data_IF_158300378066
#
_entry.id   IF_158300378066
#
_cell.length_a   1.000
_cell.length_b   1.000
_cell.length_c   1.000
_cell.angle_alpha   90.00
_cell.angle_beta   90.00
_cell.angle_gamma   90.00
#
_symmetry.space_group_name_H-M   'P 1'
#
loop_
_entity.id
_entity.type
_entity.pdbx_description
1 polymer ?
2 non-polymer ?
3 water ?
#
# COMPACT_ATOMS: atom_id res chain seq x y z
N UNK A 2 -4.84 -1.02 -20.62
CA UNK A 2 -5.18 -0.66 -19.22
C UNK A 2 -6.03 -1.77 -18.66
N UNK A 3 -6.85 -2.36 -19.54
CA UNK A 3 -7.46 -3.65 -19.26
C UNK A 3 -6.38 -4.73 -19.39
N UNK A 4 -5.79 -4.91 -20.58
CA UNK A 4 -4.82 -5.97 -20.82
C UNK A 4 -3.43 -5.40 -21.13
N UNK A 5 -3.24 -4.08 -21.05
CA UNK A 5 -1.95 -3.44 -21.24
C UNK A 5 -1.53 -2.68 -19.98
N UNK A 6 -0.22 -2.64 -19.70
CA UNK A 6 0.32 -2.04 -18.49
C UNK A 6 1.69 -1.42 -18.82
N UNK A 7 2.30 -0.78 -17.80
CA UNK A 7 3.65 -0.26 -17.90
C UNK A 7 4.29 -0.35 -16.52
N UNK A 8 5.48 -0.96 -16.43
CA UNK A 8 6.22 -1.08 -15.18
C UNK A 8 6.88 0.24 -14.85
N UNK A 9 6.48 0.79 -13.70
CA UNK A 9 7.05 2.00 -13.16
C UNK A 9 7.37 1.71 -11.70
N UNK A 10 8.67 1.55 -11.42
CA UNK A 10 9.10 1.14 -10.08
C UNK A 10 9.08 2.36 -9.18
N UNK A 11 8.76 2.16 -7.91
CA UNK A 11 9.00 3.20 -6.91
C UNK A 11 10.49 3.58 -6.89
N UNK A 12 10.81 4.81 -6.50
CA UNK A 12 12.19 5.30 -6.43
C UNK A 12 12.57 5.74 -5.03
N UNK A 13 11.61 5.94 -4.13
CA UNK A 13 11.91 6.30 -2.76
C UNK A 13 13.00 5.38 -2.17
N UNK A 14 13.98 5.95 -1.47
CA UNK A 14 15.01 5.13 -0.86
C UNK A 14 14.37 4.27 0.23
N UNK A 15 14.58 2.95 0.12
CA UNK A 15 14.10 1.91 1.02
C UNK A 15 15.28 1.47 1.90
N UNK A 16 15.01 1.28 3.19
CA UNK A 16 16.01 0.76 4.12
C UNK A 16 16.28 -0.70 3.79
N UNK A 17 17.53 -1.05 3.44
CA UNK A 17 17.87 -2.43 3.10
C UNK A 17 18.29 -3.27 4.32
N UNK A 18 18.24 -2.74 5.55
CA UNK A 18 18.67 -3.51 6.71
C UNK A 18 17.88 -4.83 6.78
N UNK A 19 18.59 -5.96 6.91
CA UNK A 19 17.95 -7.26 6.86
C UNK A 19 16.98 -7.42 8.01
N UNK A 20 15.74 -7.82 7.70
CA UNK A 20 14.77 -8.17 8.72
C UNK A 20 15.07 -9.52 9.37
N UNK A 21 16.02 -10.29 8.84
CA UNK A 21 16.39 -11.54 9.48
C UNK A 21 17.75 -11.43 10.14
N UNK A 22 18.13 -10.21 10.55
CA UNK A 22 19.38 -9.96 11.25
C UNK A 22 19.45 -10.69 12.59
N UNK A 23 18.28 -11.08 13.11
CA UNK A 23 18.19 -11.88 14.32
C UNK A 23 18.96 -13.19 14.30
N UNK A 24 18.67 -14.01 15.33
CA UNK A 24 19.41 -15.22 15.65
C UNK A 24 18.65 -16.48 15.19
N UNK A 25 17.85 -17.08 16.09
CA UNK A 25 17.26 -18.41 15.93
C UNK A 25 16.57 -18.48 14.60
N UNK A 26 15.68 -19.47 14.39
CA UNK A 26 14.96 -19.58 13.12
C UNK A 26 13.84 -18.55 12.97
N UNK A 27 13.48 -18.28 11.72
CA UNK A 27 12.32 -17.47 11.45
C UNK A 27 11.30 -18.38 10.79
N UNK A 28 10.24 -18.76 11.54
CA UNK A 28 9.17 -19.55 10.96
C UNK A 28 8.30 -18.77 9.97
N UNK A 29 8.00 -19.40 8.84
CA UNK A 29 7.19 -18.75 7.83
C UNK A 29 6.24 -19.79 7.28
N UNK A 30 5.20 -19.29 6.61
CA UNK A 30 4.17 -20.12 6.00
C UNK A 30 3.76 -19.49 4.69
N UNK A 31 3.49 -20.32 3.69
CA UNK A 31 2.81 -19.88 2.48
C UNK A 31 1.32 -19.76 2.70
N UNK A 32 0.67 -18.92 1.86
CA UNK A 32 -0.78 -18.84 1.88
C UNK A 32 -1.31 -18.38 0.53
N UNK A 33 -2.60 -18.65 0.30
CA UNK A 33 -3.37 -18.08 -0.80
C UNK A 33 -4.25 -16.95 -0.26
N UNK A 34 -4.32 -15.83 -0.99
CA UNK A 34 -5.23 -14.75 -0.65
C UNK A 34 -6.67 -15.25 -0.78
N UNK A 35 -7.36 -15.32 0.37
CA UNK A 35 -8.73 -15.82 0.42
C UNK A 35 -9.64 -14.88 1.19
N UNK A 36 -9.10 -13.82 1.78
CA UNK A 36 -9.88 -12.87 2.56
C UNK A 36 -9.51 -11.46 2.12
N UNK A 37 -10.40 -10.50 2.44
CA UNK A 37 -10.16 -9.12 2.13
C UNK A 37 -8.91 -8.65 2.87
N UNK A 38 -8.69 -9.20 4.08
CA UNK A 38 -7.58 -8.77 4.90
C UNK A 38 -6.26 -9.19 4.24
N UNK A 39 -6.20 -10.43 3.73
CA UNK A 39 -5.02 -10.92 3.04
C UNK A 39 -4.80 -10.15 1.75
N UNK A 40 -5.90 -9.79 1.08
CA UNK A 40 -5.82 -9.02 -0.14
C UNK A 40 -5.12 -7.68 0.08
N UNK A 41 -5.58 -6.92 1.07
CA UNK A 41 -4.95 -5.65 1.46
C UNK A 41 -3.48 -5.85 1.81
N UNK A 42 -3.16 -6.87 2.61
CA UNK A 42 -1.79 -7.07 3.03
C UNK A 42 -0.86 -7.24 1.83
N UNK A 43 -1.29 -7.96 0.78
CA UNK A 43 -0.46 -8.15 -0.38
C UNK A 43 -0.43 -6.90 -1.25
N UNK A 44 -1.60 -6.28 -1.47
CA UNK A 44 -1.61 -5.00 -2.17
C UNK A 44 -0.62 -4.04 -1.50
N UNK A 45 -0.61 -4.01 -0.16
CA UNK A 45 0.27 -3.09 0.56
C UNK A 45 1.74 -3.39 0.25
N UNK A 46 2.08 -4.68 0.18
CA UNK A 46 3.45 -5.03 -0.15
C UNK A 46 3.79 -4.56 -1.55
N UNK A 47 2.90 -4.81 -2.52
CA UNK A 47 3.14 -4.44 -3.91
C UNK A 47 3.26 -2.94 -4.06
N UNK A 48 2.48 -2.22 -3.28
CA UNK A 48 2.40 -0.77 -3.33
C UNK A 48 3.78 -0.17 -3.07
N UNK A 49 4.56 -0.78 -2.18
CA UNK A 49 5.83 -0.14 -1.84
C UNK A 49 6.87 -0.39 -2.92
N UNK A 50 6.56 -1.26 -3.91
CA UNK A 50 7.52 -1.63 -4.96
C UNK A 50 7.22 -0.98 -6.31
N UNK A 51 5.92 -0.77 -6.58
CA UNK A 51 5.45 -0.23 -7.83
C UNK A 51 4.77 1.11 -7.67
N UNK A 52 5.15 2.06 -8.55
CA UNK A 52 4.39 3.27 -8.81
C UNK A 52 3.27 2.95 -9.81
N UNK A 53 3.55 2.12 -10.83
CA UNK A 53 2.52 1.60 -11.71
C UNK A 53 2.87 0.14 -12.00
N UNK A 54 1.95 -0.84 -11.86
CA UNK A 54 0.58 -0.61 -11.36
C UNK A 54 0.39 0.30 -10.14
N UNK A 55 -0.59 1.20 -10.24
CA UNK A 55 -0.89 2.16 -9.20
C UNK A 55 -1.93 1.52 -8.27
N UNK A 56 -2.40 2.27 -7.27
CA UNK A 56 -3.28 1.66 -6.28
C UNK A 56 -4.52 1.04 -6.94
N UNK A 57 -5.30 1.75 -7.79
CA UNK A 57 -6.49 1.16 -8.35
C UNK A 57 -6.16 -0.09 -9.17
N UNK A 58 -5.00 -0.10 -9.87
CA UNK A 58 -4.62 -1.22 -10.71
C UNK A 58 -4.22 -2.45 -9.87
N UNK A 59 -3.62 -2.25 -8.67
CA UNK A 59 -3.29 -3.36 -7.79
C UNK A 59 -4.59 -3.96 -7.29
N UNK A 60 -5.56 -3.08 -6.96
CA UNK A 60 -6.85 -3.49 -6.42
C UNK A 60 -7.58 -4.33 -7.46
N UNK A 61 -7.37 -4.01 -8.74
CA UNK A 61 -7.94 -4.77 -9.83
C UNK A 61 -7.24 -6.11 -10.02
N UNK A 62 -5.91 -6.16 -9.83
CA UNK A 62 -5.14 -7.37 -10.12
C UNK A 62 -5.16 -8.37 -8.94
N UNK A 63 -5.25 -7.86 -7.72
CA UNK A 63 -5.17 -8.72 -6.57
C UNK A 63 -6.58 -9.03 -6.07
N UNK A 64 -7.05 -10.23 -6.43
CA UNK A 64 -8.45 -10.60 -6.19
C UNK A 64 -8.53 -11.99 -5.57
N UNK A 65 -9.65 -12.22 -4.89
CA UNK A 65 -9.96 -13.55 -4.36
C UNK A 65 -10.14 -14.50 -5.53
N UNK A 66 -9.75 -15.80 -5.40
CA UNK A 66 -9.87 -16.74 -6.50
C UNK A 66 -11.34 -16.91 -6.88
N UNK A 67 -11.60 -17.32 -8.12
CA UNK A 67 -12.93 -17.77 -8.50
C UNK A 67 -13.09 -19.23 -8.07
N UNK A 77 -6.76 -24.17 -10.82
CA UNK A 77 -7.29 -24.72 -12.10
C UNK A 77 -7.50 -23.59 -13.09
N UNK A 78 -8.03 -22.43 -12.64
CA UNK A 78 -8.47 -21.39 -13.56
C UNK A 78 -8.64 -20.03 -12.90
N UNK A 79 -8.28 -18.95 -13.63
CA UNK A 79 -8.49 -17.58 -13.18
C UNK A 79 -7.30 -17.09 -12.37
N UNK A 80 -7.56 -16.11 -11.50
CA UNK A 80 -6.53 -15.37 -10.79
C UNK A 80 -6.26 -15.95 -9.42
N UNK A 81 -4.99 -16.02 -9.06
CA UNK A 81 -4.59 -16.44 -7.74
C UNK A 81 -3.44 -15.55 -7.30
N UNK A 82 -3.44 -15.17 -6.03
CA UNK A 82 -2.28 -14.52 -5.42
C UNK A 82 -1.87 -15.31 -4.18
N UNK A 83 -0.60 -15.74 -4.15
CA UNK A 83 -0.04 -16.40 -2.98
C UNK A 83 1.00 -15.49 -2.33
N UNK A 84 1.23 -15.75 -1.05
CA UNK A 84 2.21 -15.01 -0.29
C UNK A 84 2.94 -15.97 0.64
N UNK A 85 4.08 -15.44 1.11
CA UNK A 85 4.88 -15.99 2.18
C UNK A 85 4.92 -14.98 3.31
N UNK A 86 4.54 -15.49 4.50
CA UNK A 86 4.31 -14.71 5.70
C UNK A 86 5.36 -15.07 6.75
N UNK A 87 5.96 -14.03 7.35
CA UNK A 87 6.90 -14.24 8.44
C UNK A 87 6.09 -14.33 9.73
N UNK A 88 6.10 -15.50 10.40
CA UNK A 88 5.13 -15.78 11.46
C UNK A 88 5.47 -15.02 12.73
N UNK A 89 6.74 -14.71 12.97
CA UNK A 89 7.10 -13.95 14.15
C UNK A 89 6.56 -12.53 14.07
N UNK A 90 6.50 -11.94 12.87
CA UNK A 90 6.10 -10.55 12.76
C UNK A 90 4.75 -10.39 12.07
N UNK A 91 4.27 -11.43 11.40
CA UNK A 91 3.06 -11.38 10.61
C UNK A 91 3.26 -10.62 9.30
N UNK A 92 4.49 -10.19 8.99
CA UNK A 92 4.75 -9.40 7.79
C UNK A 92 4.74 -10.28 6.54
N UNK A 93 4.28 -9.68 5.44
CA UNK A 93 4.41 -10.24 4.11
C UNK A 93 5.86 -10.12 3.64
N UNK A 94 6.41 -11.24 3.14
CA UNK A 94 7.81 -11.31 2.77
C UNK A 94 7.94 -11.25 1.26
N UNK A 95 7.05 -11.95 0.57
CA UNK A 95 7.10 -12.16 -0.87
C UNK A 95 5.69 -12.52 -1.34
N UNK A 96 5.34 -12.10 -2.56
CA UNK A 96 4.02 -12.44 -3.05
C UNK A 96 4.06 -12.47 -4.56
N UNK A 97 3.14 -13.25 -5.10
CA UNK A 97 3.02 -13.42 -6.53
C UNK A 97 1.55 -13.49 -6.93
N UNK A 98 1.19 -12.81 -8.04
CA UNK A 98 -0.15 -12.87 -8.57
C UNK A 98 -0.06 -13.50 -9.94
N UNK A 99 -0.94 -14.48 -10.22
CA UNK A 99 -0.90 -15.20 -11.49
C UNK A 99 -2.27 -15.12 -12.12
N UNK A 100 -2.32 -15.42 -13.42
CA UNK A 100 -3.54 -15.77 -14.11
C UNK A 100 -3.34 -17.11 -14.80
N UNK A 101 -4.25 -18.05 -14.54
CA UNK A 101 -4.18 -19.39 -15.10
C UNK A 101 -5.09 -19.48 -16.32
N UNK A 102 -4.56 -19.91 -17.47
CA UNK A 102 -5.31 -19.94 -18.72
C UNK A 102 -5.42 -21.37 -19.25
N UNK A 103 -6.62 -21.67 -19.73
CA UNK A 103 -6.93 -22.86 -20.52
C UNK A 103 -7.51 -22.38 -21.85
N UNK A 104 -6.71 -22.48 -22.89
CA UNK A 104 -7.13 -22.08 -24.22
C UNK A 104 -6.77 -23.18 -25.18
N UNK A 105 -7.78 -23.94 -25.62
CA UNK A 105 -7.66 -24.99 -26.62
C UNK A 105 -6.83 -26.09 -26.01
N UNK A 106 -5.72 -26.47 -26.65
CA UNK A 106 -4.86 -27.50 -26.09
C UNK A 106 -3.83 -26.87 -25.14
N UNK A 107 -3.88 -25.54 -24.94
CA UNK A 107 -2.83 -24.79 -24.24
C UNK A 107 -3.28 -24.49 -22.80
N UNK A 108 -2.54 -25.04 -21.84
CA UNK A 108 -2.81 -24.82 -20.43
C UNK A 108 -1.59 -24.12 -19.83
N UNK A 109 -1.70 -22.83 -19.50
CA UNK A 109 -0.51 -22.13 -19.04
C UNK A 109 -0.87 -21.06 -18.02
N UNK A 110 0.20 -20.53 -17.42
CA UNK A 110 0.13 -19.50 -16.41
C UNK A 110 0.94 -18.29 -16.86
N UNK A 111 0.39 -17.10 -16.57
CA UNK A 111 1.14 -15.84 -16.64
C UNK A 111 1.30 -15.25 -15.24
N UNK A 112 2.30 -14.38 -15.09
CA UNK A 112 2.60 -13.77 -13.79
C UNK A 112 2.62 -12.26 -13.90
N UNK A 113 1.49 -11.54 -13.64
CA UNK A 113 1.47 -10.08 -13.67
C UNK A 113 2.29 -9.36 -12.61
N UNK A 114 2.37 -9.90 -11.37
CA UNK A 114 3.05 -9.22 -10.26
C UNK A 114 3.86 -10.22 -9.45
N UNK A 115 5.01 -9.78 -8.98
CA UNK A 115 5.88 -10.59 -8.15
C UNK A 115 6.76 -9.62 -7.38
N UNK A 116 6.74 -9.67 -6.06
CA UNK A 116 7.57 -8.73 -5.31
C UNK A 116 8.02 -9.36 -4.00
N UNK A 117 9.22 -8.94 -3.58
CA UNK A 117 9.75 -9.25 -2.26
C UNK A 117 9.81 -7.95 -1.43
N UNK A 118 9.39 -8.01 -0.15
CA UNK A 118 9.28 -6.82 0.69
C UNK A 118 10.61 -6.20 1.10
N UNK A 119 10.49 -4.97 1.60
CA UNK A 119 11.63 -4.18 2.10
C UNK A 119 12.26 -4.92 3.28
N UNK A 120 13.58 -5.04 3.30
CA UNK A 120 14.27 -5.77 4.35
C UNK A 120 14.37 -7.28 4.12
N UNK A 121 13.85 -7.77 3.00
CA UNK A 121 13.85 -9.20 2.70
C UNK A 121 14.47 -9.54 1.35
N UNK A 122 14.88 -8.50 0.60
CA UNK A 122 15.42 -8.67 -0.72
C UNK A 122 16.81 -9.31 -0.66
N UNK A 123 17.10 -10.08 -1.70
CA UNK A 123 18.42 -10.66 -1.92
C UNK A 123 18.79 -11.64 -0.80
N UNK A 124 17.76 -12.32 -0.23
CA UNK A 124 17.94 -13.42 0.72
C UNK A 124 17.52 -14.78 0.11
N UNK A 125 17.02 -14.77 -1.13
CA UNK A 125 16.60 -16.01 -1.77
C UNK A 125 15.11 -16.28 -1.68
N UNK A 126 14.33 -15.28 -1.25
CA UNK A 126 12.90 -15.49 -1.13
C UNK A 126 12.21 -15.52 -2.50
N UNK A 127 12.63 -14.66 -3.43
CA UNK A 127 12.10 -14.71 -4.77
C UNK A 127 12.27 -16.09 -5.41
N UNK A 128 13.49 -16.65 -5.32
CA UNK A 128 13.76 -17.97 -5.86
C UNK A 128 12.85 -19.02 -5.25
N UNK A 129 12.70 -18.94 -3.92
CA UNK A 129 11.83 -19.84 -3.17
C UNK A 129 10.38 -19.70 -3.62
N UNK A 130 9.84 -18.48 -3.73
CA UNK A 130 8.46 -18.33 -4.17
C UNK A 130 8.29 -18.81 -5.61
N UNK A 131 9.24 -18.50 -6.50
CA UNK A 131 9.15 -18.96 -7.88
C UNK A 131 9.19 -20.49 -7.94
N UNK A 132 10.04 -21.11 -7.11
CA UNK A 132 10.10 -22.56 -7.07
C UNK A 132 8.76 -23.16 -6.66
N UNK A 133 8.11 -22.56 -5.67
CA UNK A 133 6.84 -23.04 -5.16
C UNK A 133 5.75 -22.91 -6.23
N UNK A 134 5.80 -21.82 -7.00
CA UNK A 134 4.87 -21.63 -8.09
C UNK A 134 5.08 -22.74 -9.14
N UNK A 135 6.32 -22.93 -9.61
CA UNK A 135 6.55 -23.91 -10.66
C UNK A 135 6.11 -25.31 -10.17
N UNK A 136 6.45 -25.65 -8.93
CA UNK A 136 6.00 -26.89 -8.30
C UNK A 136 4.49 -27.02 -8.39
N UNK A 137 3.79 -25.92 -8.14
CA UNK A 137 2.34 -25.93 -8.17
C UNK A 137 1.82 -26.03 -9.61
N UNK A 138 2.48 -25.36 -10.55
CA UNK A 138 2.14 -25.52 -11.95
C UNK A 138 2.27 -26.97 -12.41
N UNK A 139 3.36 -27.62 -11.98
CA UNK A 139 3.59 -29.00 -12.35
C UNK A 139 2.45 -29.82 -11.77
N UNK A 140 2.13 -29.61 -10.49
CA UNK A 140 1.22 -30.48 -9.78
C UNK A 140 -0.21 -30.29 -10.31
N UNK A 141 -0.56 -29.06 -10.72
CA UNK A 141 -1.78 -28.82 -11.48
C UNK A 141 -1.40 -29.02 -12.95
N UNK A 142 -2.30 -28.89 -13.90
CA UNK A 142 -1.96 -29.49 -15.20
C UNK A 142 -1.19 -28.59 -16.16
N UNK A 143 -0.42 -27.60 -15.67
CA UNK A 143 0.03 -26.53 -16.56
C UNK A 143 1.31 -26.91 -17.30
N UNK A 144 1.38 -26.51 -18.57
CA UNK A 144 2.50 -26.84 -19.43
C UNK A 144 3.63 -25.84 -19.23
N UNK A 145 3.30 -24.54 -19.13
CA UNK A 145 4.37 -23.54 -19.09
C UNK A 145 3.94 -22.28 -18.32
N UNK A 146 4.96 -21.57 -17.82
CA UNK A 146 4.78 -20.30 -17.16
C UNK A 146 5.35 -19.23 -18.08
N UNK A 147 4.51 -18.24 -18.44
CA UNK A 147 4.92 -17.19 -19.34
C UNK A 147 4.95 -15.83 -18.65
N UNK A 148 5.98 -15.02 -18.92
CA UNK A 148 6.21 -13.76 -18.23
C UNK A 148 6.24 -12.65 -19.29
N UNK A 149 5.46 -11.60 -19.08
CA UNK A 149 5.70 -10.31 -19.71
C UNK A 149 6.71 -9.52 -18.89
N UNK A 150 7.90 -9.29 -19.45
CA UNK A 150 9.02 -8.75 -18.71
C UNK A 150 9.45 -7.42 -19.29
N UNK A 151 9.17 -6.37 -18.53
CA UNK A 151 9.82 -5.08 -18.71
C UNK A 151 11.33 -5.23 -18.71
N UNK A 152 12.02 -4.38 -19.47
CA UNK A 152 13.47 -4.41 -19.52
C UNK A 152 14.06 -4.50 -18.12
N UNK A 153 13.45 -3.85 -17.12
CA UNK A 153 14.06 -3.87 -15.82
C UNK A 153 13.86 -5.20 -15.08
N UNK A 154 12.82 -5.98 -15.46
CA UNK A 154 12.54 -7.30 -14.85
C UNK A 154 13.33 -8.45 -15.49
N UNK A 155 13.79 -8.26 -16.74
CA UNK A 155 14.43 -9.32 -17.53
C UNK A 155 15.55 -10.00 -16.73
N UNK A 156 16.52 -9.25 -16.16
CA UNK A 156 17.62 -9.91 -15.48
C UNK A 156 17.09 -10.81 -14.36
N UNK A 157 16.14 -10.33 -13.56
CA UNK A 157 15.57 -11.13 -12.51
C UNK A 157 15.01 -12.44 -13.10
N UNK A 158 14.09 -12.34 -14.06
CA UNK A 158 13.41 -13.54 -14.52
C UNK A 158 14.42 -14.51 -15.13
N UNK A 159 15.41 -13.95 -15.82
CA UNK A 159 16.45 -14.73 -16.44
C UNK A 159 17.27 -15.48 -15.37
N UNK A 160 17.57 -14.83 -14.25
CA UNK A 160 18.23 -15.53 -13.17
C UNK A 160 17.36 -16.63 -12.58
N UNK A 161 16.03 -16.54 -12.69
CA UNK A 161 15.16 -17.56 -12.12
C UNK A 161 14.99 -18.70 -13.12
N UNK A 162 15.63 -18.57 -14.28
CA UNK A 162 15.70 -19.67 -15.23
C UNK A 162 14.70 -19.55 -16.36
N UNK A 163 14.06 -18.39 -16.52
CA UNK A 163 13.18 -18.10 -17.64
C UNK A 163 14.04 -17.68 -18.84
N UNK A 164 13.50 -17.88 -20.05
CA UNK A 164 14.18 -17.55 -21.29
C UNK A 164 13.24 -16.86 -22.27
N UNK A 165 13.79 -16.08 -23.19
CA UNK A 165 12.98 -15.46 -24.24
C UNK A 165 12.17 -16.54 -24.93
N UNK A 166 10.86 -16.36 -25.04
CA UNK A 166 10.02 -17.31 -25.76
C UNK A 166 10.35 -17.23 -27.25
N UNK A 167 10.49 -18.39 -27.92
CA UNK A 167 10.85 -18.41 -29.33
C UNK A 167 9.63 -17.92 -30.14
N UNK A 168 9.91 -17.13 -31.19
CA UNK A 168 8.90 -16.49 -32.04
C UNK A 168 7.80 -17.47 -32.44
N UNK A 169 8.18 -18.70 -32.83
CA UNK A 169 7.25 -19.68 -33.32
C UNK A 169 6.31 -20.20 -32.22
N UNK A 170 6.80 -20.25 -30.97
CA UNK A 170 5.98 -20.77 -29.90
C UNK A 170 4.95 -19.71 -29.53
N UNK A 171 5.37 -18.43 -29.55
CA UNK A 171 4.47 -17.34 -29.25
C UNK A 171 3.38 -17.21 -30.33
N UNK A 172 3.77 -17.31 -31.61
CA UNK A 172 2.80 -17.17 -32.69
C UNK A 172 1.73 -18.25 -32.58
N UNK A 173 2.08 -19.44 -32.02
CA UNK A 173 1.08 -20.46 -31.71
C UNK A 173 -0.09 -19.90 -30.89
N UNK A 174 0.15 -18.93 -29.99
CA UNK A 174 -0.95 -18.42 -29.17
C UNK A 174 -1.07 -16.90 -29.23
N UNK A 175 -0.60 -16.26 -30.30
CA UNK A 175 -0.44 -14.82 -30.32
C UNK A 175 -1.79 -14.13 -30.22
N UNK A 176 -2.80 -14.64 -30.92
CA UNK A 176 -4.10 -13.96 -30.90
C UNK A 176 -4.64 -13.93 -29.48
N UNK A 177 -4.66 -15.10 -28.83
CA UNK A 177 -5.23 -15.25 -27.52
C UNK A 177 -4.42 -14.40 -26.53
N UNK A 178 -3.10 -14.43 -26.66
CA UNK A 178 -2.24 -13.63 -25.79
C UNK A 178 -2.55 -12.14 -25.89
N UNK A 179 -2.65 -11.62 -27.12
CA UNK A 179 -2.84 -10.18 -27.32
C UNK A 179 -4.19 -9.73 -26.77
N UNK A 180 -5.17 -10.64 -26.67
CA UNK A 180 -6.50 -10.25 -26.21
C UNK A 180 -6.78 -10.62 -24.76
N UNK A 181 -5.90 -11.40 -24.10
CA UNK A 181 -6.27 -12.00 -22.83
C UNK A 181 -5.16 -12.00 -21.76
N UNK A 182 -3.91 -11.68 -22.13
CA UNK A 182 -2.82 -11.75 -21.19
C UNK A 182 -2.40 -10.33 -20.77
N UNK A 183 -1.66 -10.22 -19.66
CA UNK A 183 -1.29 -8.90 -19.16
C UNK A 183 0.09 -8.50 -19.71
N UNK A 184 0.12 -7.43 -20.50
CA UNK A 184 1.25 -7.09 -21.36
C UNK A 184 1.89 -5.77 -20.98
N UNK A 185 3.13 -5.83 -20.52
CA UNK A 185 3.85 -4.62 -20.12
C UNK A 185 4.39 -3.99 -21.39
N UNK A 186 4.25 -2.65 -21.45
CA UNK A 186 4.75 -1.83 -22.55
C UNK A 186 6.22 -2.17 -22.81
N UNK A 187 6.52 -2.61 -24.04
CA UNK A 187 7.87 -2.80 -24.52
C UNK A 187 8.53 -4.04 -23.90
N UNK A 188 7.69 -4.95 -23.39
CA UNK A 188 8.21 -6.11 -22.69
C UNK A 188 8.77 -7.12 -23.67
N UNK A 189 9.62 -7.99 -23.17
CA UNK A 189 10.00 -9.22 -23.84
C UNK A 189 9.22 -10.36 -23.20
N UNK A 190 8.79 -11.33 -24.03
CA UNK A 190 7.98 -12.44 -23.58
C UNK A 190 8.90 -13.62 -23.20
N UNK A 191 8.74 -14.15 -22.02
CA UNK A 191 9.71 -15.07 -21.49
C UNK A 191 8.95 -16.27 -20.97
N UNK A 192 9.63 -17.40 -20.80
CA UNK A 192 8.90 -18.63 -20.55
C UNK A 192 9.78 -19.70 -19.91
N UNK A 193 9.11 -20.54 -19.14
CA UNK A 193 9.71 -21.74 -18.66
C UNK A 193 8.71 -22.87 -18.79
N UNK A 194 9.13 -23.97 -19.40
CA UNK A 194 8.27 -25.13 -19.50
C UNK A 194 8.38 -25.92 -18.20
N UNK A 195 7.24 -26.39 -17.71
CA UNK A 195 7.15 -27.09 -16.45
C UNK A 195 7.89 -28.42 -16.52
N UNK A 196 7.95 -29.04 -17.71
CA UNK A 196 8.55 -30.35 -17.84
C UNK A 196 10.04 -30.25 -17.52
N UNK A 197 10.60 -29.03 -17.56
CA UNK A 197 12.01 -28.83 -17.24
C UNK A 197 12.20 -28.51 -15.75
N UNK A 198 11.14 -28.44 -14.94
CA UNK A 198 11.29 -28.00 -13.55
C UNK A 198 11.80 -29.18 -12.71
N UNK A 199 12.97 -29.08 -12.05
CA UNK A 199 13.48 -30.23 -11.28
C UNK A 199 12.59 -30.53 -10.06
N UNK A 200 12.43 -31.81 -9.80
CA UNK A 200 11.60 -32.28 -8.72
C UNK A 200 12.14 -31.75 -7.37
N UNK A 201 13.45 -31.52 -7.27
CA UNK A 201 14.02 -31.04 -6.02
C UNK A 201 14.16 -29.51 -5.96
N UNK A 202 13.53 -28.80 -6.90
CA UNK A 202 13.72 -27.37 -7.06
C UNK A 202 13.31 -26.60 -5.81
N UNK A 203 12.16 -26.96 -5.20
CA UNK A 203 11.72 -26.28 -4.00
C UNK A 203 12.68 -26.57 -2.84
N UNK A 204 13.03 -27.84 -2.61
CA UNK A 204 13.95 -28.16 -1.52
C UNK A 204 15.26 -27.39 -1.64
N UNK A 205 15.84 -27.32 -2.85
CA UNK A 205 17.11 -26.63 -3.04
C UNK A 205 17.00 -25.12 -2.81
N UNK A 206 15.86 -24.51 -3.18
CA UNK A 206 15.68 -23.09 -2.91
C UNK A 206 15.54 -22.85 -1.41
N UNK A 207 14.71 -23.66 -0.77
CA UNK A 207 14.49 -23.50 0.66
C UNK A 207 15.82 -23.63 1.43
N UNK A 208 16.67 -24.56 1.00
CA UNK A 208 18.00 -24.73 1.57
C UNK A 208 18.82 -23.43 1.46
N UNK A 209 18.56 -22.63 0.44
CA UNK A 209 19.41 -21.46 0.18
C UNK A 209 18.90 -20.21 0.90
N UNK A 210 17.81 -20.33 1.66
CA UNK A 210 17.28 -19.24 2.45
C UNK A 210 17.66 -19.47 3.91
N UNK A 211 18.67 -18.72 4.38
CA UNK A 211 19.26 -18.93 5.69
C UNK A 211 18.24 -18.55 6.78
N UNK A 212 18.23 -19.34 7.84
CA UNK A 212 17.53 -19.03 9.09
C UNK A 212 16.02 -19.23 8.98
N UNK A 213 15.51 -19.68 7.85
CA UNK A 213 14.08 -19.85 7.67
C UNK A 213 13.70 -21.32 7.78
N UNK A 214 12.59 -21.60 8.48
CA UNK A 214 11.91 -22.88 8.45
C UNK A 214 10.46 -22.66 8.04
N UNK A 215 9.94 -23.55 7.18
CA UNK A 215 8.58 -23.41 6.69
C UNK A 215 7.66 -24.29 7.50
N UNK A 216 6.55 -23.71 7.97
CA UNK A 216 5.54 -24.46 8.70
C UNK A 216 4.28 -24.62 7.86
N UNK A 217 3.70 -25.83 7.89
CA UNK A 217 2.63 -26.19 6.98
C UNK A 217 3.21 -26.69 5.64
N UNK A 218 2.32 -26.83 4.67
CA UNK A 218 2.70 -27.31 3.35
C UNK A 218 3.83 -26.44 2.81
N UNK A 219 4.91 -27.07 2.37
CA UNK A 219 6.04 -26.38 1.79
C UNK A 219 5.78 -26.17 0.30
N UNK A 220 4.86 -25.23 0.02
CA UNK A 220 4.45 -24.90 -1.33
C UNK A 220 3.07 -24.25 -1.28
N UNK A 221 2.41 -24.22 -2.44
CA UNK A 221 1.19 -23.45 -2.63
C UNK A 221 0.03 -24.41 -2.72
N UNK A 222 -1.13 -23.97 -2.23
CA UNK A 222 -2.34 -24.75 -2.37
C UNK A 222 -3.45 -23.90 -2.97
N UNK A 223 -4.54 -24.58 -3.34
CA UNK A 223 -5.64 -23.98 -4.09
C UNK A 223 -6.85 -23.66 -3.19
N UNK A 224 -6.78 -23.96 -1.87
CA UNK A 224 -7.90 -23.72 -0.95
C UNK A 224 -7.45 -23.78 0.51
N UNK B 3 -2.43 8.33 28.31
CA UNK B 3 -2.44 7.21 27.32
C UNK B 3 -1.95 7.66 25.94
N UNK B 4 -0.72 7.26 25.57
CA UNK B 4 -0.11 7.73 24.32
C UNK B 4 0.19 6.53 23.39
N UNK B 5 -0.46 5.39 23.60
CA UNK B 5 -0.25 4.19 22.81
C UNK B 5 -1.58 3.77 22.21
N UNK B 6 -1.57 3.25 20.99
CA UNK B 6 -2.79 2.88 20.27
C UNK B 6 -2.50 1.64 19.44
N UNK B 7 -3.53 1.16 18.75
CA UNK B 7 -3.38 0.01 17.89
C UNK B 7 -4.40 0.20 16.78
N UNK B 8 -3.93 0.30 15.53
CA UNK B 8 -4.82 0.57 14.43
C UNK B 8 -5.50 -0.72 14.03
N UNK B 9 -6.82 -0.64 14.06
CA UNK B 9 -7.66 -1.73 13.56
C UNK B 9 -8.70 -1.12 12.63
N UNK B 10 -8.59 -1.39 11.34
CA UNK B 10 -9.43 -0.83 10.31
C UNK B 10 -10.67 -1.69 10.13
N UNK B 11 -11.75 -1.04 9.69
CA UNK B 11 -12.91 -1.77 9.20
C UNK B 11 -12.62 -2.28 7.78
N UNK B 12 -13.17 -3.46 7.45
CA UNK B 12 -13.04 -4.02 6.11
C UNK B 12 -13.71 -3.10 5.08
N UNK B 16 -20.10 -3.21 -1.72
CA UNK B 16 -20.76 -2.38 -2.76
C UNK B 16 -20.69 -0.89 -2.40
N UNK B 17 -19.81 -0.14 -3.08
CA UNK B 17 -19.60 1.28 -2.82
C UNK B 17 -19.79 2.07 -4.12
N UNK B 18 -20.63 3.12 -4.08
CA UNK B 18 -20.92 4.00 -5.21
C UNK B 18 -20.40 5.41 -4.94
N UNK B 19 -20.10 6.16 -6.00
CA UNK B 19 -19.61 7.53 -5.83
C UNK B 19 -20.76 8.49 -5.56
N UNK B 20 -20.60 9.35 -4.55
CA UNK B 20 -21.58 10.38 -4.24
C UNK B 20 -21.40 11.62 -5.11
N UNK B 21 -20.40 11.62 -6.02
CA UNK B 21 -20.17 12.73 -6.93
C UNK B 21 -20.49 12.35 -8.37
N UNK B 22 -21.49 11.48 -8.59
CA UNK B 22 -21.78 11.00 -9.94
C UNK B 22 -22.29 12.12 -10.85
N UNK B 23 -22.90 13.15 -10.28
CA UNK B 23 -23.48 14.21 -11.10
C UNK B 23 -22.42 15.04 -11.79
N UNK B 24 -22.87 16.02 -12.62
CA UNK B 24 -21.97 16.77 -13.49
C UNK B 24 -21.10 17.72 -12.67
N UNK B 25 -21.61 18.12 -11.50
CA UNK B 25 -20.96 19.12 -10.70
C UNK B 25 -21.31 20.52 -11.20
N UNK B 26 -20.71 21.58 -10.61
CA UNK B 26 -19.70 21.47 -9.56
C UNK B 26 -20.31 21.10 -8.20
N UNK B 27 -19.58 20.39 -7.35
CA UNK B 27 -20.04 20.13 -6.01
C UNK B 27 -19.33 21.14 -5.11
N UNK B 28 -20.05 22.12 -4.53
CA UNK B 28 -19.40 23.10 -3.65
C UNK B 28 -19.03 22.43 -2.33
N UNK B 29 -17.81 22.72 -1.88
CA UNK B 29 -17.38 22.20 -0.60
C UNK B 29 -16.68 23.30 0.20
N UNK B 30 -16.60 23.15 1.53
CA UNK B 30 -15.91 24.12 2.38
C UNK B 30 -15.08 23.40 3.45
N UNK B 31 -13.83 23.83 3.66
CA UNK B 31 -13.05 23.37 4.80
C UNK B 31 -13.62 23.98 6.08
N UNK B 32 -13.41 23.30 7.18
CA UNK B 32 -13.73 23.84 8.49
C UNK B 32 -12.81 23.31 9.59
N UNK B 33 -12.77 24.08 10.68
CA UNK B 33 -12.18 23.66 11.93
C UNK B 33 -13.28 23.26 12.92
N UNK B 34 -13.09 22.09 13.54
CA UNK B 34 -13.99 21.63 14.58
C UNK B 34 -13.94 22.58 15.78
N UNK B 35 -15.03 23.36 15.90
CA UNK B 35 -15.19 24.37 16.94
C UNK B 35 -16.43 24.10 17.77
N UNK B 36 -17.35 23.25 17.33
CA UNK B 36 -18.60 23.02 18.02
C UNK B 36 -18.68 21.54 18.39
N UNK B 37 -19.54 21.23 19.38
CA UNK B 37 -19.87 19.87 19.73
C UNK B 37 -20.54 19.14 18.56
N UNK B 38 -21.23 19.90 17.69
CA UNK B 38 -21.95 19.30 16.58
C UNK B 38 -20.95 18.87 15.51
N UNK B 39 -19.93 19.69 15.29
CA UNK B 39 -18.90 19.33 14.34
C UNK B 39 -18.09 18.16 14.89
N UNK B 40 -17.89 18.14 16.21
CA UNK B 40 -17.13 17.08 16.84
C UNK B 40 -17.79 15.73 16.57
N UNK B 41 -19.07 15.60 16.93
CA UNK B 41 -19.88 14.41 16.66
C UNK B 41 -19.87 14.04 15.16
N UNK B 42 -19.95 15.03 14.27
CA UNK B 42 -19.97 14.76 12.83
C UNK B 42 -18.64 14.18 12.35
N UNK B 43 -17.51 14.71 12.85
CA UNK B 43 -16.22 14.20 12.45
C UNK B 43 -15.97 12.83 13.07
N UNK B 44 -16.36 12.65 14.35
CA UNK B 44 -16.22 11.36 15.02
C UNK B 44 -17.01 10.28 14.26
N UNK B 45 -18.25 10.60 13.86
CA UNK B 45 -19.03 9.70 13.04
C UNK B 45 -18.28 9.29 11.78
N UNK B 46 -17.66 10.24 11.02
CA UNK B 46 -16.88 9.84 9.85
C UNK B 46 -15.78 8.84 10.25
N UNK B 47 -14.96 9.18 11.24
CA UNK B 47 -13.91 8.28 11.69
C UNK B 47 -14.46 6.93 12.11
N UNK B 48 -15.58 6.91 12.86
CA UNK B 48 -16.05 5.66 13.43
C UNK B 48 -16.45 4.64 12.34
N UNK B 49 -16.77 5.12 11.13
CA UNK B 49 -17.11 4.24 10.02
C UNK B 49 -15.83 3.74 9.36
N UNK B 50 -14.65 4.21 9.79
CA UNK B 50 -13.42 3.82 9.10
C UNK B 50 -12.52 2.97 9.98
N UNK B 51 -12.59 3.13 11.28
CA UNK B 51 -11.72 2.45 12.22
C UNK B 51 -12.58 1.61 13.14
N UNK B 52 -12.06 0.45 13.53
CA UNK B 52 -12.67 -0.32 14.63
C UNK B 52 -11.95 0.20 15.88
N UNK B 53 -10.64 0.39 15.78
CA UNK B 53 -9.86 1.03 16.87
C UNK B 53 -8.85 1.99 16.21
N UNK B 54 -8.79 3.29 16.59
CA UNK B 54 -9.57 3.84 17.70
C UNK B 54 -11.11 3.67 17.75
N UNK B 55 -11.59 3.31 18.93
CA UNK B 55 -13.04 3.04 19.09
C UNK B 55 -13.74 4.35 19.45
N UNK B 56 -15.02 4.24 19.80
CA UNK B 56 -15.77 5.47 20.00
C UNK B 56 -15.20 6.28 21.17
N UNK B 57 -15.02 5.69 22.38
CA UNK B 57 -14.48 6.46 23.52
C UNK B 57 -13.13 7.05 23.14
N UNK B 58 -12.30 6.34 22.39
CA UNK B 58 -10.97 6.87 22.07
C UNK B 58 -11.08 7.96 21.00
N UNK B 59 -12.10 7.88 20.10
CA UNK B 59 -12.30 8.97 19.14
C UNK B 59 -12.69 10.26 19.85
N UNK B 60 -13.60 10.15 20.85
CA UNK B 60 -13.95 11.32 21.66
C UNK B 60 -12.78 11.91 22.43
N UNK B 61 -11.87 11.09 22.93
CA UNK B 61 -10.65 11.59 23.56
C UNK B 61 -9.71 12.28 22.56
N UNK B 62 -9.70 11.90 21.27
CA UNK B 62 -8.73 12.48 20.34
C UNK B 62 -9.31 13.71 19.64
N UNK B 63 -10.61 13.67 19.33
CA UNK B 63 -11.24 14.72 18.56
C UNK B 63 -11.89 15.67 19.55
N UNK B 64 -11.22 16.81 19.77
CA UNK B 64 -11.58 17.76 20.80
C UNK B 64 -11.59 19.17 20.23
N UNK B 65 -12.29 20.07 20.92
CA UNK B 65 -12.23 21.49 20.58
C UNK B 65 -10.83 22.02 20.85
N UNK B 66 -10.38 23.00 20.06
CA UNK B 66 -8.99 23.48 20.11
C UNK B 66 -8.57 24.30 21.35
N UNK B 76 1.19 31.28 19.18
CA UNK B 76 1.68 30.05 18.52
C UNK B 76 0.54 29.02 18.46
N UNK B 77 0.42 28.30 17.36
CA UNK B 77 -0.59 27.23 17.32
C UNK B 77 -0.09 26.09 18.21
N UNK B 78 -1.00 25.50 18.97
CA UNK B 78 -0.60 24.45 19.94
C UNK B 78 -1.77 23.54 20.30
N UNK B 79 -1.48 22.29 20.58
CA UNK B 79 -2.50 21.37 21.04
C UNK B 79 -3.24 20.74 19.87
N UNK B 80 -4.42 20.22 20.16
CA UNK B 80 -5.16 19.41 19.21
C UNK B 80 -5.97 20.30 18.26
N UNK B 81 -6.09 19.87 17.01
CA UNK B 81 -6.95 20.49 16.02
C UNK B 81 -7.53 19.40 15.13
N UNK B 82 -8.82 19.50 14.80
CA UNK B 82 -9.44 18.62 13.84
C UNK B 82 -10.04 19.48 12.73
N UNK B 83 -9.67 19.21 11.49
CA UNK B 83 -10.30 19.91 10.37
C UNK B 83 -11.11 18.90 9.58
N UNK B 84 -12.01 19.44 8.78
CA UNK B 84 -12.86 18.65 7.91
C UNK B 84 -13.03 19.40 6.60
N UNK B 85 -13.41 18.64 5.58
CA UNK B 85 -14.00 19.15 4.37
C UNK B 85 -15.46 18.65 4.23
N UNK B 86 -16.36 19.59 3.90
CA UNK B 86 -17.77 19.35 3.91
C UNK B 86 -18.35 19.57 2.52
N UNK B 87 -19.19 18.62 2.10
CA UNK B 87 -19.95 18.73 0.86
C UNK B 87 -21.21 19.54 1.15
N UNK B 88 -21.31 20.73 0.57
CA UNK B 88 -22.40 21.65 0.93
C UNK B 88 -23.75 21.16 0.42
N UNK B 89 -23.79 20.42 -0.70
CA UNK B 89 -25.04 19.93 -1.25
C UNK B 89 -25.82 19.14 -0.20
N UNK B 90 -25.13 18.24 0.51
CA UNK B 90 -25.77 17.30 1.42
C UNK B 90 -25.39 17.59 2.86
N UNK B 91 -24.43 18.50 3.06
CA UNK B 91 -23.86 18.78 4.35
C UNK B 91 -23.02 17.64 4.94
N UNK B 92 -22.71 16.61 4.16
CA UNK B 92 -21.97 15.46 4.66
C UNK B 92 -20.49 15.81 4.74
N UNK B 93 -19.79 15.22 5.70
CA UNK B 93 -18.36 15.47 5.71
C UNK B 93 -17.70 14.42 4.81
N UNK B 94 -16.65 14.87 4.10
CA UNK B 94 -16.02 14.10 3.05
C UNK B 94 -14.68 13.53 3.51
N UNK B 95 -13.93 14.29 4.29
CA UNK B 95 -12.68 13.81 4.87
C UNK B 95 -12.34 14.63 6.11
N UNK B 96 -11.39 14.15 6.91
CA UNK B 96 -11.01 14.84 8.13
C UNK B 96 -9.62 14.39 8.57
N UNK B 97 -8.99 15.24 9.36
CA UNK B 97 -7.66 14.98 9.89
C UNK B 97 -7.60 15.61 11.27
N UNK B 98 -6.96 14.91 12.20
CA UNK B 98 -6.80 15.35 13.57
C UNK B 98 -5.30 15.39 13.82
N UNK B 99 -4.81 16.48 14.41
CA UNK B 99 -3.39 16.69 14.59
C UNK B 99 -3.17 17.05 16.06
N UNK B 100 -1.94 16.84 16.53
CA UNK B 100 -1.47 17.43 17.77
C UNK B 100 -0.22 18.22 17.42
N UNK B 101 -0.24 19.51 17.75
CA UNK B 101 0.86 20.41 17.42
C UNK B 101 1.76 20.55 18.65
N UNK B 102 3.08 20.51 18.42
CA UNK B 102 4.06 20.38 19.48
C UNK B 102 5.19 21.41 19.33
N UNK B 103 5.60 21.94 20.48
CA UNK B 103 6.70 22.89 20.64
C UNK B 103 7.57 22.37 21.78
N UNK B 104 8.63 21.65 21.42
CA UNK B 104 9.52 20.99 22.34
C UNK B 104 10.91 21.55 22.05
N UNK B 105 11.36 22.44 22.95
CA UNK B 105 12.64 23.12 22.83
C UNK B 105 12.69 23.87 21.51
N UNK B 106 13.70 23.60 20.67
CA UNK B 106 13.77 24.22 19.34
C UNK B 106 12.96 23.42 18.30
N UNK B 107 12.17 22.41 18.73
CA UNK B 107 11.48 21.52 17.81
C UNK B 107 10.01 21.89 17.73
N UNK B 108 9.56 22.30 16.54
CA UNK B 108 8.17 22.65 16.32
C UNK B 108 7.58 21.73 15.26
N UNK B 109 6.64 20.86 15.66
CA UNK B 109 6.24 19.84 14.72
C UNK B 109 4.80 19.45 14.97
N UNK B 110 4.27 18.69 14.03
CA UNK B 110 2.90 18.24 14.07
C UNK B 110 2.91 16.72 13.95
N UNK B 111 2.08 16.04 14.72
CA UNK B 111 1.81 14.63 14.51
C UNK B 111 0.37 14.50 14.03
N UNK B 112 0.05 13.41 13.32
CA UNK B 112 -1.29 13.17 12.79
C UNK B 112 -1.84 11.82 13.25
N UNK B 113 -2.58 11.77 14.38
CA UNK B 113 -3.19 10.52 14.82
C UNK B 113 -4.34 9.98 13.99
N UNK B 114 -5.19 10.87 13.41
CA UNK B 114 -6.36 10.40 12.67
C UNK B 114 -6.42 11.12 11.32
N UNK B 115 -6.79 10.34 10.28
CA UNK B 115 -6.92 10.81 8.90
C UNK B 115 -7.79 9.81 8.16
N UNK B 116 -8.79 10.29 7.43
CA UNK B 116 -9.72 9.40 6.76
C UNK B 116 -10.50 10.13 5.68
N UNK B 117 -10.90 9.38 4.63
CA UNK B 117 -11.96 9.91 3.78
C UNK B 117 -13.25 9.13 4.05
N UNK B 118 -14.41 9.75 3.85
CA UNK B 118 -15.69 9.18 4.22
C UNK B 118 -16.35 8.34 3.14
N UNK B 119 -17.43 7.63 3.55
CA UNK B 119 -18.10 6.65 2.70
C UNK B 119 -18.59 7.35 1.43
N UNK B 120 -18.27 6.76 0.28
CA UNK B 120 -18.76 7.22 -0.99
C UNK B 120 -17.93 8.36 -1.57
N UNK B 121 -16.88 8.81 -0.84
CA UNK B 121 -16.02 9.87 -1.35
C UNK B 121 -14.58 9.40 -1.59
N UNK B 122 -14.35 8.08 -1.53
CA UNK B 122 -13.04 7.51 -1.65
C UNK B 122 -12.56 7.53 -3.09
N UNK B 123 -11.25 7.56 -3.26
CA UNK B 123 -10.64 7.50 -4.59
C UNK B 123 -11.04 8.67 -5.48
N UNK B 124 -11.20 9.85 -4.91
CA UNK B 124 -11.52 11.05 -5.67
C UNK B 124 -10.47 12.14 -5.47
N UNK B 125 -9.41 11.83 -4.71
CA UNK B 125 -8.35 12.80 -4.50
C UNK B 125 -8.50 13.64 -3.22
N UNK B 126 -9.49 13.31 -2.38
CA UNK B 126 -9.78 14.04 -1.16
C UNK B 126 -8.69 13.82 -0.13
N UNK B 127 -8.11 12.63 -0.10
CA UNK B 127 -7.06 12.37 0.85
C UNK B 127 -5.80 13.20 0.53
N UNK B 128 -5.36 13.11 -0.72
CA UNK B 128 -4.28 13.96 -1.19
C UNK B 128 -4.55 15.45 -0.92
N UNK B 129 -5.81 15.91 -1.09
CA UNK B 129 -6.12 17.32 -0.93
C UNK B 129 -6.00 17.72 0.53
N UNK B 130 -6.49 16.87 1.46
CA UNK B 130 -6.47 17.22 2.87
C UNK B 130 -5.03 17.24 3.42
N UNK B 131 -4.24 16.24 3.06
CA UNK B 131 -2.83 16.21 3.36
C UNK B 131 -2.09 17.44 2.81
N UNK B 132 -2.45 17.85 1.59
CA UNK B 132 -1.92 19.07 1.00
C UNK B 132 -2.26 20.31 1.84
N UNK B 133 -3.53 20.41 2.24
CA UNK B 133 -4.01 21.51 3.05
C UNK B 133 -3.27 21.55 4.40
N UNK B 134 -3.05 20.39 5.01
CA UNK B 134 -2.32 20.30 6.25
C UNK B 134 -0.90 20.84 6.08
N UNK B 135 -0.19 20.36 5.05
CA UNK B 135 1.20 20.73 4.88
C UNK B 135 1.33 22.23 4.62
N UNK B 136 0.37 22.81 3.87
CA UNK B 136 0.41 24.25 3.66
C UNK B 136 0.11 24.99 4.96
N UNK B 137 -0.84 24.53 5.77
CA UNK B 137 -1.11 25.11 7.07
C UNK B 137 0.12 25.03 7.96
N UNK B 138 0.80 23.88 7.95
CA UNK B 138 1.98 23.73 8.78
C UNK B 138 3.06 24.71 8.30
N UNK B 139 3.19 24.89 6.98
CA UNK B 139 4.20 25.79 6.44
C UNK B 139 3.91 27.21 6.91
N UNK B 140 2.64 27.59 6.86
CA UNK B 140 2.20 28.95 7.11
C UNK B 140 2.26 29.29 8.60
N UNK B 141 2.08 28.28 9.45
CA UNK B 141 2.27 28.46 10.88
C UNK B 141 3.73 28.11 11.17
N UNK B 142 4.10 27.83 12.40
CA UNK B 142 5.53 27.77 12.68
C UNK B 142 6.28 26.47 12.31
N UNK B 143 5.64 25.45 11.69
CA UNK B 143 6.12 24.08 11.92
C UNK B 143 7.26 23.72 10.97
N UNK B 144 8.21 22.92 11.47
CA UNK B 144 9.33 22.42 10.66
C UNK B 144 9.02 21.08 9.99
N UNK B 145 8.21 20.20 10.61
CA UNK B 145 7.92 18.92 10.00
C UNK B 145 6.63 18.32 10.53
N UNK B 146 6.05 17.41 9.72
CA UNK B 146 4.89 16.63 10.07
C UNK B 146 5.41 15.22 10.32
N UNK B 147 5.07 14.66 11.48
CA UNK B 147 5.46 13.31 11.82
C UNK B 147 4.23 12.41 11.89
N UNK B 148 4.36 11.16 11.43
CA UNK B 148 3.25 10.22 11.36
C UNK B 148 3.71 8.90 11.99
N UNK B 149 2.96 8.44 12.97
CA UNK B 149 3.05 7.08 13.45
C UNK B 149 2.23 6.19 12.51
N UNK B 150 2.93 5.42 11.68
CA UNK B 150 2.30 4.71 10.58
C UNK B 150 2.26 3.23 10.89
N UNK B 151 1.09 2.72 11.29
CA UNK B 151 0.83 1.29 11.33
C UNK B 151 1.17 0.69 9.97
N UNK B 152 1.41 -0.61 9.97
CA UNK B 152 1.83 -1.32 8.76
C UNK B 152 0.82 -1.15 7.61
N UNK B 153 -0.47 -1.11 7.93
CA UNK B 153 -1.54 -0.93 6.96
C UNK B 153 -1.56 0.48 6.36
N UNK B 154 -0.94 1.48 7.04
CA UNK B 154 -0.97 2.87 6.59
C UNK B 154 0.34 3.32 5.95
N UNK B 155 1.44 2.58 6.09
CA UNK B 155 2.72 3.01 5.54
C UNK B 155 2.60 3.30 4.05
N UNK B 156 1.95 2.45 3.23
CA UNK B 156 1.96 2.67 1.79
C UNK B 156 1.26 3.96 1.36
N UNK B 157 0.16 4.30 2.01
CA UNK B 157 -0.50 5.56 1.73
C UNK B 157 0.38 6.76 2.07
N UNK B 158 0.80 6.89 3.34
CA UNK B 158 1.69 7.99 3.66
C UNK B 158 2.93 8.02 2.74
N UNK B 159 3.51 6.84 2.50
CA UNK B 159 4.67 6.76 1.63
C UNK B 159 4.32 7.31 0.23
N UNK B 160 3.12 6.98 -0.27
CA UNK B 160 2.76 7.44 -1.60
C UNK B 160 2.68 8.96 -1.63
N UNK B 161 2.17 9.57 -0.56
CA UNK B 161 1.96 11.02 -0.52
C UNK B 161 3.25 11.75 -0.17
N UNK B 162 4.35 11.04 0.06
CA UNK B 162 5.69 11.61 0.04
C UNK B 162 6.34 11.68 1.41
N UNK B 163 5.72 11.06 2.43
CA UNK B 163 6.36 10.89 3.71
C UNK B 163 7.42 9.80 3.57
N UNK B 164 8.46 9.90 4.40
CA UNK B 164 9.52 8.93 4.44
C UNK B 164 9.75 8.48 5.88
N UNK B 165 10.28 7.26 6.02
CA UNK B 165 10.67 6.76 7.31
C UNK B 165 11.70 7.71 7.88
N UNK B 166 11.52 8.10 9.13
CA UNK B 166 12.38 9.05 9.80
C UNK B 166 13.74 8.39 10.02
N UNK B 167 14.82 9.13 9.73
CA UNK B 167 16.18 8.63 9.94
C UNK B 167 16.42 8.43 11.43
N UNK B 168 17.24 7.42 11.79
CA UNK B 168 17.56 7.09 13.17
C UNK B 168 18.06 8.31 13.97
N UNK B 169 19.04 9.03 13.42
CA UNK B 169 19.57 10.22 14.07
C UNK B 169 18.50 11.28 14.32
N UNK B 170 17.60 11.51 13.35
CA UNK B 170 16.60 12.57 13.51
C UNK B 170 15.59 12.16 14.59
N UNK B 171 15.19 10.88 14.63
CA UNK B 171 14.27 10.44 15.64
C UNK B 171 14.93 10.52 17.04
N UNK B 172 16.23 10.24 17.08
CA UNK B 172 16.90 10.12 18.37
C UNK B 172 16.98 11.48 19.06
N UNK B 173 17.04 12.57 18.28
CA UNK B 173 17.01 13.92 18.83
C UNK B 173 15.76 14.13 19.70
N UNK B 174 14.59 13.60 19.29
CA UNK B 174 13.33 13.90 19.97
C UNK B 174 12.76 12.67 20.66
N UNK B 175 13.57 11.64 20.81
CA UNK B 175 13.03 10.33 21.11
C UNK B 175 12.36 10.34 22.46
N UNK B 176 12.91 11.09 23.42
CA UNK B 176 12.37 11.07 24.77
C UNK B 176 10.97 11.68 24.78
N UNK B 177 10.87 12.87 24.21
CA UNK B 177 9.60 13.58 24.10
C UNK B 177 8.57 12.74 23.32
N UNK B 178 9.03 12.13 22.25
CA UNK B 178 8.15 11.27 21.46
C UNK B 178 7.53 10.20 22.34
N UNK B 179 8.39 9.47 23.06
CA UNK B 179 7.98 8.30 23.82
C UNK B 179 6.93 8.67 24.84
N UNK B 180 6.97 9.91 25.33
CA UNK B 180 6.11 10.26 26.45
C UNK B 180 4.95 11.16 26.05
N UNK B 181 4.99 11.73 24.83
CA UNK B 181 4.01 12.76 24.46
C UNK B 181 3.25 12.47 23.17
N UNK B 182 3.83 11.73 22.22
CA UNK B 182 3.19 11.53 20.93
C UNK B 182 2.35 10.25 20.92
N UNK B 183 1.28 10.26 20.11
CA UNK B 183 0.38 9.12 19.92
C UNK B 183 1.02 8.03 19.08
N UNK B 184 1.23 6.84 19.68
CA UNK B 184 2.09 5.82 19.08
C UNK B 184 1.33 4.55 18.74
N UNK B 185 1.13 4.27 17.45
CA UNK B 185 0.44 3.03 17.10
C UNK B 185 1.36 1.82 17.29
N UNK B 186 0.78 0.75 17.84
CA UNK B 186 1.44 -0.56 17.99
C UNK B 186 2.13 -0.94 16.68
N UNK B 187 3.43 -1.17 16.80
CA UNK B 187 4.21 -1.73 15.70
C UNK B 187 4.55 -0.69 14.64
N UNK B 188 4.26 0.61 14.90
CA UNK B 188 4.30 1.64 13.88
C UNK B 188 5.73 1.89 13.43
N UNK B 189 5.87 2.38 12.19
CA UNK B 189 7.08 3.06 11.76
C UNK B 189 6.86 4.56 11.80
N UNK B 190 7.90 5.29 12.19
CA UNK B 190 7.82 6.74 12.33
C UNK B 190 8.20 7.38 11.00
N UNK B 191 7.26 8.11 10.39
CA UNK B 191 7.51 8.77 9.13
C UNK B 191 7.38 10.29 9.26
N UNK B 192 7.95 10.99 8.28
CA UNK B 192 8.13 12.42 8.38
C UNK B 192 8.09 13.06 7.00
N UNK B 193 7.61 14.29 6.99
CA UNK B 193 7.88 15.15 5.86
C UNK B 193 8.24 16.54 6.37
N UNK B 194 9.39 17.05 5.92
CA UNK B 194 9.89 18.35 6.35
C UNK B 194 9.18 19.43 5.53
N UNK B 195 8.62 20.42 6.21
CA UNK B 195 7.85 21.46 5.56
C UNK B 195 8.70 22.23 4.56
N UNK B 196 10.04 22.26 4.78
CA UNK B 196 10.98 22.85 3.84
C UNK B 196 10.65 22.41 2.41
N UNK B 197 10.23 21.14 2.23
CA UNK B 197 10.17 20.53 0.91
C UNK B 197 8.76 20.63 0.32
N UNK B 198 7.81 21.26 1.02
CA UNK B 198 6.45 21.30 0.52
C UNK B 198 6.32 22.39 -0.54
N UNK B 199 5.96 22.07 -1.81
CA UNK B 199 5.93 23.09 -2.87
C UNK B 199 4.84 24.11 -2.60
N UNK B 200 5.01 25.32 -3.09
CA UNK B 200 4.05 26.37 -2.83
C UNK B 200 2.76 26.08 -3.58
N UNK B 201 2.86 25.42 -4.73
CA UNK B 201 1.66 25.16 -5.53
C UNK B 201 0.96 23.84 -5.13
N UNK B 202 1.34 23.24 -3.99
CA UNK B 202 0.93 21.88 -3.66
C UNK B 202 -0.58 21.71 -3.53
N UNK B 203 -1.22 22.66 -2.88
CA UNK B 203 -2.65 22.61 -2.71
C UNK B 203 -3.34 22.89 -4.03
N UNK B 204 -2.86 23.90 -4.78
CA UNK B 204 -3.44 24.20 -6.09
C UNK B 204 -3.46 22.94 -6.95
N UNK B 205 -2.36 22.22 -6.96
CA UNK B 205 -2.18 21.03 -7.79
C UNK B 205 -3.09 19.89 -7.33
N UNK B 206 -3.16 19.62 -6.01
CA UNK B 206 -4.10 18.66 -5.45
C UNK B 206 -5.53 19.02 -5.80
N UNK B 207 -5.91 20.30 -5.63
CA UNK B 207 -7.27 20.72 -5.91
C UNK B 207 -7.62 20.53 -7.39
N UNK B 208 -6.72 20.92 -8.31
CA UNK B 208 -6.98 20.74 -9.73
C UNK B 208 -7.37 19.30 -10.03
N UNK B 209 -6.76 18.35 -9.31
CA UNK B 209 -6.97 16.95 -9.62
C UNK B 209 -8.26 16.42 -9.02
N UNK B 210 -8.91 17.14 -8.11
CA UNK B 210 -10.21 16.70 -7.65
C UNK B 210 -11.30 17.22 -8.61
N UNK B 211 -11.88 16.28 -9.39
CA UNK B 211 -12.80 16.64 -10.46
C UNK B 211 -14.18 17.05 -9.90
N UNK B 212 -14.74 18.12 -10.48
CA UNK B 212 -16.13 18.50 -10.24
C UNK B 212 -16.32 19.18 -8.89
N UNK B 213 -15.22 19.59 -8.24
CA UNK B 213 -15.30 20.20 -6.93
C UNK B 213 -14.87 21.66 -7.04
N UNK B 214 -15.59 22.55 -6.33
CA UNK B 214 -15.12 23.90 -6.13
C UNK B 214 -15.20 24.20 -4.64
N UNK B 215 -14.20 24.95 -4.17
CA UNK B 215 -14.07 25.23 -2.75
C UNK B 215 -14.54 26.67 -2.47
N UNK B 216 -15.49 26.78 -1.55
CA UNK B 216 -16.02 28.04 -1.11
C UNK B 216 -15.33 28.43 0.19
N UNK B 217 -15.01 29.72 0.29
CA UNK B 217 -14.23 30.24 1.40
C UNK B 217 -12.74 29.95 1.22
N UNK B 218 -12.00 29.95 2.34
CA UNK B 218 -10.57 29.76 2.33
C UNK B 218 -10.20 28.36 1.83
N UNK B 219 -9.31 28.35 0.83
CA UNK B 219 -8.85 27.11 0.24
C UNK B 219 -7.71 26.53 1.07
N UNK B 220 -8.08 25.99 2.23
CA UNK B 220 -7.14 25.38 3.13
C UNK B 220 -7.67 25.49 4.56
N UNK B 221 -6.76 25.30 5.51
CA UNK B 221 -7.15 25.21 6.90
C UNK B 221 -6.88 26.53 7.63
N UNK B 222 -7.78 26.84 8.57
CA UNK B 222 -7.58 27.99 9.44
C UNK B 222 -7.70 27.56 10.91
N UNK B 223 -6.98 28.25 11.80
CA UNK B 223 -7.02 27.91 13.23
C UNK B 223 -7.73 29.03 13.99
N UNK B 224 -8.60 28.66 14.94
CA UNK B 224 -9.44 29.60 15.66
C UNK B 224 -10.39 30.32 14.70
X LIG C 1 18.12 -7.75 -10.57
X LIG C 1 18.50 -8.90 -11.17
X LIG C 1 18.61 -10.12 -10.65
X LIG C 1 18.29 -10.09 -9.34
X LIG C 1 17.88 -9.01 -8.60
X LIG C 1 17.81 -7.78 -9.27
X LIG C 1 17.44 -6.65 -8.68
X LIG C 1 17.64 -9.39 -7.28
X LIG C 1 17.89 -10.68 -7.26
X LIG C 1 18.30 -11.15 -8.47
X LIG C 1 18.63 -12.51 -8.80
X LIG C 1 19.49 -13.18 -7.74
X LIG C 1 20.86 -12.92 -7.96
X LIG C 1 19.10 -14.64 -7.93
X LIG C 1 19.76 -15.16 -9.08
X LIG C 1 20.94 -16.19 -8.72
X LIG C 1 20.32 -17.42 -8.15
X LIG C 1 21.84 -15.50 -7.75
X LIG C 1 21.62 -16.43 -10.03
X LIG C 1 17.60 -14.53 -8.21
X LIG C 1 17.42 -13.23 -8.84
X LIG C 1 16.68 -14.65 -7.02
X LIG C 1 17.09 -13.72 -5.98
X LIG C 1 16.18 -13.53 -4.69
X LIG C 1 17.00 -13.05 -3.56
X LIG C 1 15.34 -14.74 -4.49
X LIG C 1 15.23 -12.33 -5.16
X LIG C 1 14.46 -11.28 -4.25
X LIG C 1 13.75 -12.01 -3.18
X LIG C 1 15.42 -10.20 -3.87
X LIG C 1 13.37 -10.69 -5.27
X LIG C 1 12.68 -9.01 -6.85
X LIG C 1 13.80 -9.98 -6.45
X LIG C 1 12.95 -8.50 -8.26
X LIG C 1 11.34 -9.72 -6.83
X LIG C 1 12.68 -7.83 -5.86
X LIG C 1 13.86 -7.10 -6.04
X LIG C 1 11.48 -6.91 -5.99
X LIG C 1 10.49 -7.09 -5.29
X LIG C 1 11.57 -5.91 -6.85
X LIG C 1 10.51 -4.93 -7.05
X LIG C 1 9.37 -5.47 -7.86
X LIG C 1 9.83 -6.08 -9.17
X LIG C 1 10.71 -5.53 -9.86
X LIG C 1 9.25 -7.22 -9.55
X LIG C 1 9.91 -8.22 -10.38
X LIG C 1 9.14 -8.51 -11.64
X LIG C 1 8.24 -7.09 -12.27
X LIG C 1 6.57 -7.03 -11.81
X LIG C 1 6.11 -7.74 -10.95
X LIG C 1 5.76 -6.05 -12.56
X LIG D 1 -1.76 2.85 -0.37
X LIG D 1 -1.15 3.56 -1.36
X LIG D 1 -1.63 4.51 -2.17
X LIG D 1 -2.89 4.82 -1.82
X LIG D 1 -3.63 4.24 -0.80
X LIG D 1 -3.02 3.21 -0.04
X LIG D 1 -3.63 2.60 0.97
X LIG D 1 -4.89 4.80 -0.72
X LIG D 1 -4.88 5.75 -1.65
X LIG D 1 -3.70 5.79 -2.36
X LIG D 1 -3.37 6.71 -3.44
X LIG D 1 -4.43 6.88 -4.52
X LIG D 1 -4.31 5.86 -5.49
X LIG D 1 -4.11 8.31 -5.02
X LIG D 1 -3.05 8.25 -5.98
X LIG D 1 -2.82 9.45 -7.05
X LIG D 1 -1.34 9.28 -7.40
X LIG D 1 -3.07 10.77 -6.40
X LIG D 1 -3.75 9.15 -8.12
X LIG D 1 -3.64 9.04 -3.77
X LIG D 1 -3.15 7.99 -2.88
X LIG D 1 -4.69 9.88 -3.03
X LIG D 1 -5.93 9.13 -2.98
X LIG D 1 -7.29 9.78 -2.44
X LIG D 1 -8.46 9.51 -3.34
X LIG D 1 -7.02 11.21 -2.13
X LIG D 1 -7.45 8.92 -1.12
X LIG D 1 -8.66 8.36 -0.29
X LIG D 1 -9.15 9.35 0.68
X LIG D 1 -9.63 7.69 -1.17
X LIG D 1 -8.09 7.20 0.63
X LIG D 1 -7.41 6.82 2.89
X LIG D 1 -7.05 7.40 1.52
X LIG D 1 -6.27 5.88 3.31
X LIG D 1 -7.47 8.01 3.85
X LIG D 1 -8.75 6.08 2.97
X LIG D 1 -8.66 4.77 2.38
X LIG D 1 -9.27 6.00 4.41
X LIG D 1 -10.04 6.86 4.83
X LIG D 1 -8.88 5.00 5.18
X LIG D 1 -9.44 4.95 6.55
X LIG D 1 -8.45 4.76 7.62
X LIG D 1 -7.03 4.96 7.17
X LIG D 1 -6.38 4.01 6.75
X LIG D 1 -6.54 6.18 7.41
X LIG D 1 -5.39 6.85 6.83
X LIG D 1 -4.12 6.13 7.02
X LIG D 1 -3.46 6.16 8.69
X LIG D 1 -4.45 5.93 10.00
X LIG D 1 -5.28 6.73 10.37
X LIG D 1 -4.39 4.55 10.41
#
# INVERSE_FOLDING_TARGET
QQLTYSQLVLRTAIQDQYSKLSGDGPFPMAFGLVLSEEERREVIDLYSLQFQYPDQPELQRLVILPQTHSTRTRRRAKGSYTWYLRSLNTNEMVCAVTIMAHHYETHHFVEVPLFATGVGYKKHGFGRLMNAALLQWCVETGFEFVMISADVKAIPFWSHLGYKTMEKSELTRIVFYYEHNCYKFKGAEVMIRYCRTWPTDGVKEALARVQKVIVSGHVGLMDA
QQLTYSQLVLRTAIQDQYSKLSGDGPFPMAFGLVLSEEERREVIDLYSLQFQYPDQPELQRLVILPQTHSTRTRRRAKGSYTWYLRSLNTNEMVCAVTIMAHHYETHHFVEVPLFATGVGYKKHGFGRLMNAALLQWCVETGFEFVMISADVKAIPFWSHLGYKTMEKSELTRIVFYYEHNCYKFKGAEVMIRYCRTWPTDGVKEALARVQKVIVSGHVGLMDA
ACO N1A C2A N3A C4A C5A C6A N6A N7A C8A N9A C1B C2B O2B C3B O3B P3B O7A O8A O9A C4B O4B C5B O5B P1A O1A O2A O3A P2A O4A O5A O6A CBP CCP CDP CEP CAP OAP C9P O9P N8P C7P C6P C5P O5P N4P C3P C2P S1P C O CH3
ACO N1A C2A N3A C4A C5A C6A N6A N7A C8A N9A C1B C2B O2B C3B O3B P3B O7A O8A O9A C4B O4B C5B O5B P1A O1A O2A O3A P2A O4A O5A O6A CBP CCP CDP CEP CAP OAP C9P O9P N8P C7P C6P C5P O5P N4P C3P C2P S1P C O CH3
#
